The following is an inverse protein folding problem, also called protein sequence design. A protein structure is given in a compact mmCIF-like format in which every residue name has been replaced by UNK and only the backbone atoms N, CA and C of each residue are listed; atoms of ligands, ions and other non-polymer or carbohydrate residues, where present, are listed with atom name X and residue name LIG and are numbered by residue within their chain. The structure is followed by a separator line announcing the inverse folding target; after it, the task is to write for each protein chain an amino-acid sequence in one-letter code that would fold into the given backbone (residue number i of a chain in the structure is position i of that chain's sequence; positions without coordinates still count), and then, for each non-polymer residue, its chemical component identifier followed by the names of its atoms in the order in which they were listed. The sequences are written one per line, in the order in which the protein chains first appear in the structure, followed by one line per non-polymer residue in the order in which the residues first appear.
data_IF_773158027948
#
_entry.id   IF_773158027948
#
_cell.length_a   1.000
_cell.length_b   1.000
_cell.length_c   1.000
_cell.angle_alpha   90.00
_cell.angle_beta   90.00
_cell.angle_gamma   90.00
#
_symmetry.space_group_name_H-M   'P 1'
#
loop_
_entity.id
_entity.type
_entity.pdbx_description
1 polymer ?
#
# COMPACT_ATOMS: atom_id res chain seq x y z
N UNK A 1 10.22 -7.94 -8.40
CA UNK A 1 10.24 -6.50 -8.22
C UNK A 1 9.96 -6.11 -6.94
N UNK A 2 10.62 -5.59 -6.45
CA UNK A 2 10.43 -4.82 -4.88
C UNK A 2 9.06 -4.56 -4.94
N UNK A 3 8.44 -5.12 -3.71
CA UNK A 3 7.04 -4.35 -3.61
C UNK A 3 6.45 -3.79 -2.63
N UNK A 4 7.26 -3.32 -1.59
CA UNK A 4 7.42 -2.75 -0.25
C UNK A 4 9.17 -2.41 0.13
N UNK A 5 9.23 -1.54 0.84
CA UNK A 5 10.17 -1.29 2.03
C UNK A 5 9.88 -1.60 3.40
N UNK A 6 10.56 -2.08 4.03
CA UNK A 6 10.40 -2.30 5.61
C UNK A 6 11.41 -1.35 6.08
N UNK A 7 10.66 -0.86 7.37
CA UNK A 7 11.85 0.76 7.78
C UNK A 7 11.82 -0.32 9.53
N UNK A 8 13.09 -0.65 9.90
CA UNK A 8 12.91 -0.72 11.21
C UNK A 8 13.71 0.20 12.10
N UNK A 9 13.88 0.45 13.44
CA UNK A 9 14.25 1.53 14.44
C UNK A 9 15.61 1.49 14.11
N UNK A 10 16.52 0.54 13.86
CA UNK A 10 17.65 1.12 13.45
C UNK A 10 18.08 1.62 11.78
N UNK A 11 16.45 1.89 11.12
CA UNK A 11 17.10 2.31 9.84
C UNK A 11 17.20 3.84 10.00
N UNK A 12 17.89 4.43 9.58
CA UNK A 12 18.12 6.06 9.59
C UNK A 12 16.66 6.22 8.84
N UNK A 13 15.38 5.98 8.94
CA UNK A 13 13.68 5.51 8.48
C UNK A 13 13.54 6.16 7.10
N UNK A 14 13.99 7.75 7.39
CA UNK A 14 13.67 8.68 6.06
C UNK A 14 14.42 8.88 4.72
N UNK A 15 15.69 8.16 4.93
CA UNK A 15 16.66 7.83 3.72
C UNK A 15 16.21 6.69 3.17
N UNK A 16 15.52 5.70 3.87
CA UNK A 16 15.02 4.00 3.34
C UNK A 16 13.72 4.93 2.61
N UNK A 17 12.85 5.49 3.30
CA UNK A 17 11.67 5.32 2.59
C UNK A 17 11.68 6.63 1.92
N UNK A 18 12.47 7.63 1.96
CA UNK A 18 12.68 8.36 0.77
C UNK A 18 13.37 7.91 -0.79
N UNK A 19 14.19 6.94 -0.56
CA UNK A 19 14.64 5.73 -1.99
C UNK A 19 13.82 5.59 -2.65
N UNK A 20 12.59 4.37 -1.39
CA UNK A 20 11.43 3.92 -1.80
C UNK A 20 10.19 4.63 -2.93
N UNK A 21 10.33 5.44 -2.17
CA UNK A 21 8.84 6.79 -2.62
C UNK A 21 9.86 6.92 -4.32
N UNK A 22 10.94 7.27 -4.31
CA UNK A 22 11.43 7.97 -5.78
C UNK A 22 11.10 6.58 -6.80
N UNK A 23 11.91 5.33 -6.02
CA UNK A 23 11.62 3.90 -7.25
C UNK A 23 10.12 4.00 -7.62
N UNK A 24 9.08 3.97 -6.57
CA UNK A 24 7.73 4.04 -6.77
C UNK A 24 7.11 5.45 -7.58
N UNK A 25 7.17 6.26 -7.48
CA UNK A 25 6.70 7.39 -8.42
C UNK A 25 7.72 7.12 -10.01
N UNK A 26 8.83 6.84 -9.77
CA UNK A 26 9.35 6.72 -11.28
C UNK A 26 8.76 5.62 -11.82
N UNK A 27 8.45 4.54 -11.14
CA UNK A 27 7.72 3.01 -11.83
C UNK A 27 6.37 3.24 -12.10
N UNK A 28 6.06 4.45 -11.07
CA UNK A 28 4.48 4.34 -11.42
C UNK A 28 4.00 2.92 -10.74
N UNK A 29 4.63 2.51 -9.67
CA UNK A 29 3.81 1.05 -8.58
C UNK A 29 3.50 2.01 -7.36
N UNK A 30 2.41 0.79 -6.40
CA UNK A 30 2.25 1.06 -5.42
C UNK A 30 3.26 1.61 -4.31
N UNK A 31 3.28 2.71 -3.33
CA UNK A 31 4.05 3.07 -2.44
C UNK A 31 3.57 2.27 -1.26
N UNK A 32 4.18 1.62 -0.75
CA UNK A 32 3.99 0.57 0.52
C UNK A 32 5.44 0.42 1.21
N UNK A 33 4.74 0.69 2.65
CA UNK A 33 6.20 0.72 3.50
C UNK A 33 5.58 -0.36 5.04
N UNK A 34 6.47 -1.36 5.79
CA UNK A 34 6.65 -1.74 6.59
C UNK A 34 6.67 -0.93 7.54
N UNK A 35 6.82 -0.32 8.66
CA UNK A 35 7.47 0.30 9.82
C UNK A 35 6.93 -1.04 11.06
N UNK A 36 8.48 -1.62 11.05
CA UNK A 36 8.31 -3.02 11.79
C UNK A 36 8.73 -2.19 13.30
N UNK A 37 7.63 -2.42 14.35
CA UNK A 37 8.31 -2.49 15.54
C UNK A 37 8.77 -3.66 16.28
N UNK A 38 8.81 -4.28 17.99
CA UNK A 38 9.49 -5.47 18.43
C UNK A 38 8.43 -6.94 17.28
N UNK A 39 7.54 -6.76 17.82
CA UNK A 39 6.82 -8.16 17.41
C UNK A 39 5.53 -7.30 15.83
N UNK A 40 5.62 -6.18 16.35
CA UNK A 40 4.24 -5.82 15.48
C UNK A 40 5.20 -4.79 14.20
N UNK A 41 3.73 -4.69 12.97
CA UNK A 41 4.18 -3.30 12.26
C UNK A 41 3.02 -3.02 12.07
N UNK A 42 3.35 -1.61 11.58
CA UNK A 42 2.46 -1.42 10.42
C UNK A 42 2.36 -1.48 8.96
N UNK A 43 1.77 -1.57 8.36
CA UNK A 43 1.56 -1.66 6.47
C UNK A 43 0.87 -0.56 6.39
N UNK A 44 1.55 0.28 5.61
CA UNK A 44 0.85 1.44 5.14
C UNK A 44 0.96 1.49 3.55
N UNK A 45 -0.12 1.56 2.30
CA UNK A 45 0.09 2.17 1.14
C UNK A 45 -0.30 3.35 1.14
N UNK A 46 0.20 4.58 0.49
CA UNK A 46 -0.14 5.78 -0.13
C UNK A 46 -0.07 6.02 -1.08
N UNK A 47 -1.02 6.62 -1.37
CA UNK A 47 -0.77 6.97 -3.58
C UNK A 47 -0.49 7.99 -3.89
N UNK A 48 0.69 8.72 -3.13
CA UNK A 48 1.55 10.15 -3.39
C UNK A 48 2.69 9.78 -4.74
N UNK A 49 2.66 8.42 -4.59
CA UNK A 49 3.50 8.03 -5.69
C UNK A 49 2.92 7.98 -7.07
N UNK A 50 1.81 8.05 -7.80
CA UNK A 50 0.57 8.47 -8.30
C UNK A 50 0.70 9.21 -8.75
N UNK A 51 0.53 10.05 -10.09
CA UNK A 51 0.20 11.11 -10.90
C UNK A 51 -1.10 11.65 -10.50
N UNK A 52 -1.57 12.84 -10.74
CA UNK A 52 -2.79 13.67 -10.41
C UNK A 52 -4.08 13.42 -11.50
N UNK A 53 -3.76 13.03 -12.43
CA UNK A 53 -4.33 12.12 -13.46
C UNK A 53 -4.88 10.69 -13.00
N UNK A 54 -4.15 10.28 -11.96
CA UNK A 54 -4.26 8.77 -12.04
C UNK A 54 -5.50 8.38 -10.96
N UNK A 55 -5.71 9.44 -9.90
CA UNK A 55 -5.95 9.60 -8.25
C UNK A 55 -7.52 9.69 -8.10
N UNK A 56 -8.41 10.26 -9.48
CA UNK A 56 -9.95 10.37 -9.68
C UNK A 56 -10.41 9.12 -10.34
N UNK A 57 -8.98 8.19 -10.95
CA UNK A 57 -9.57 7.31 -11.33
C UNK A 57 -9.65 6.23 -10.23
N UNK A 58 -8.28 6.05 -9.51
CA UNK A 58 -8.22 5.13 -8.55
C UNK A 58 -9.13 4.91 -7.06
N UNK A 59 -9.67 6.35 -6.83
CA UNK A 59 -10.60 6.96 -5.83
C UNK A 59 -12.03 6.54 -5.66
N UNK A 60 -12.51 6.19 -7.67
CA UNK A 60 -13.48 6.19 -8.24
C UNK A 60 -13.63 4.27 -8.07
N UNK A 61 -12.39 3.72 -8.00
CA UNK A 61 -12.08 2.54 -7.72
C UNK A 61 -12.65 1.73 -5.88
N UNK A 62 -12.07 2.82 -4.93
CA UNK A 62 -12.24 2.75 -3.48
C UNK A 62 -13.13 1.71 -2.99
N UNK A 63 -14.20 1.50 -3.19
CA UNK A 63 -15.12 0.38 -2.88
C UNK A 63 -15.12 -0.45 -3.34
N UNK A 64 -14.40 -1.02 -4.39
CA UNK A 64 -13.83 -1.99 -4.56
C UNK A 64 -12.48 -2.52 -4.00
N UNK A 65 -11.82 -1.55 -4.17
CA UNK A 65 -10.85 -1.91 -3.03
C UNK A 65 -10.47 -2.76 -2.01
N UNK A 66 -11.49 -1.54 -1.25
CA UNK A 66 -12.07 -1.49 0.17
C UNK A 66 -12.55 -3.03 0.40
N UNK A 67 -13.45 -3.53 -0.36
CA UNK A 67 -14.19 -5.13 0.26
C UNK A 67 -12.52 -6.07 -0.02
N UNK A 68 -11.61 -6.01 -0.87
CA UNK A 68 -10.61 -6.48 -1.54
C UNK A 68 -9.46 -6.95 0.05
N UNK A 69 -9.25 -5.36 0.23
CA UNK A 69 -8.24 -5.03 1.72
C UNK A 69 -9.22 -5.77 2.70
N UNK A 70 -10.55 -5.60 3.09
CA UNK A 70 -11.05 -6.21 4.25
C UNK A 70 -10.94 -7.48 4.40
N UNK A 71 -10.48 -8.67 2.92
CA UNK A 71 -10.66 -9.62 3.14
C UNK A 71 -8.78 -9.83 3.58
N UNK A 72 -8.30 -9.22 3.41
CA UNK A 72 -6.83 -9.14 3.77
C UNK A 72 -6.87 -8.84 5.03
N UNK A 73 -7.82 -8.48 5.88
CA UNK A 73 -7.34 -7.89 7.29
C UNK A 73 -7.95 -8.84 8.05
N UNK A 74 -9.44 -9.30 7.53
CA UNK A 74 -10.00 -10.58 7.90
C UNK A 74 -9.17 -12.00 8.26
N UNK A 75 -8.05 -12.04 7.42
CA UNK A 75 -7.03 -13.61 7.16
C UNK A 75 -5.85 -12.75 8.55
N UNK A 76 -5.28 -11.87 8.63
CA UNK A 76 -4.09 -11.93 9.73
C UNK A 76 -4.45 -11.13 10.77
N UNK A 77 -5.68 -10.60 10.92
CA UNK A 77 -6.41 -9.64 11.72
C UNK A 77 -6.22 -10.50 13.26
N UNK A 78 -5.59 -9.70 14.67
CA UNK A 78 -5.62 -10.15 15.47
C UNK A 78 -6.41 -9.31 16.53
N UNK A 79 -6.85 -9.29 17.54
CA UNK A 79 -7.82 -8.15 18.61
C UNK A 79 -7.45 -7.18 19.06
N UNK A 80 -5.72 -6.75 18.54
CA UNK A 80 -5.03 -5.91 18.90
C UNK A 80 -4.68 -4.88 17.75
N UNK A 81 -5.15 -5.65 16.25
CA UNK A 81 -5.46 -4.72 15.17
C UNK A 81 -6.21 -4.01 14.94
N UNK A 82 -6.13 -3.23 13.74
CA UNK A 82 -6.56 -1.93 13.47
C UNK A 82 -6.98 -1.74 11.65
N UNK A 83 -7.89 -1.94 10.88
CA UNK A 83 -7.44 -1.39 9.43
C UNK A 83 -8.45 0.07 9.38
N UNK A 84 -7.59 1.10 8.84
CA UNK A 84 -8.41 2.02 8.14
C UNK A 84 -7.79 1.87 6.19
N UNK A 85 -9.11 2.02 5.98
CA UNK A 85 -9.27 2.15 4.52
C UNK A 85 -9.64 3.55 3.59
N UNK A 86 -9.06 4.50 3.58
CA UNK A 86 -9.58 5.11 2.67
C UNK A 86 -8.71 5.46 0.88
N UNK A 87 -9.40 6.71 0.44
CA UNK A 87 -9.20 6.07 -0.92
C UNK A 87 -7.60 6.67 -1.29
N UNK A 88 -7.24 7.44 -0.94
CA UNK A 88 -5.52 7.72 -0.92
C UNK A 88 -4.53 7.15 0.25
N UNK A 89 -5.34 6.52 1.08
CA UNK A 89 -3.90 5.82 2.32
C UNK A 89 -4.92 4.78 3.08
N UNK A 90 -3.76 3.74 2.42
CA UNK A 90 -4.66 2.17 3.97
C UNK A 90 -3.55 1.78 4.50
N UNK A 91 -4.22 1.54 5.76
CA UNK A 91 -2.95 1.27 7.17
C UNK A 91 -3.82 0.22 7.90
N UNK A 92 -3.02 -0.76 7.76
CA UNK A 92 -3.22 -1.94 9.16
C UNK A 92 -1.95 -1.80 10.37
N UNK A 93 -2.88 -1.42 11.23
CA UNK A 93 -1.99 -1.22 12.39
C UNK A 93 -2.09 -2.55 13.49
N UNK A 94 -1.00 -2.78 14.06
CA UNK A 94 -0.51 -3.76 15.00
C UNK A 94 -0.96 -5.04 13.97
N UNK A 95 -0.19 -5.43 13.18
CA UNK A 95 -0.41 -6.80 11.99
C UNK A 95 1.14 -7.21 13.43
N UNK A 96 1.01 -8.62 13.32
CA UNK A 96 2.76 -9.60 13.35
C UNK A 96 3.44 -9.11 12.41
N UNK A 97 4.53 -9.57 12.96
CA UNK A 97 5.93 -9.25 11.74
C UNK A 97 5.78 -10.21 10.84
N UNK A 98 5.34 -11.15 11.52
CA UNK A 98 5.50 -12.76 10.90
C UNK A 98 4.74 -12.47 9.46
N UNK A 99 3.62 -11.59 9.22
CA UNK A 99 2.38 -11.38 9.12
C UNK A 99 2.44 -10.67 7.74
N UNK A 100 3.07 -9.09 8.83
CA UNK A 100 3.35 -8.04 7.71
C UNK A 100 3.34 -8.06 6.50
N UNK A 101 4.93 -9.07 6.29
CA UNK A 101 5.42 -8.87 4.54
C UNK A 101 4.42 -9.83 3.73
N UNK A 102 3.41 -10.63 4.24
CA UNK A 102 2.53 -10.75 3.06
C UNK A 102 1.11 -9.86 2.95
N UNK A 103 0.73 -9.14 4.04
CA UNK A 103 -0.51 -8.24 3.68
C UNK A 103 0.36 -7.00 3.13
N UNK A 104 1.57 -6.83 2.82
CA UNK A 104 2.30 -5.46 2.50
C UNK A 104 2.34 -5.88 0.73
N UNK A 105 2.49 -7.69 0.72
CA UNK A 105 2.59 -7.91 -0.56
C UNK A 105 0.98 -7.93 -1.30
N UNK A 106 -0.07 -8.61 -0.96
CA UNK A 106 -1.08 -8.86 -1.17
C UNK A 106 -1.42 -7.16 -1.46
N UNK A 107 -1.32 -6.39 -0.19
CA UNK A 107 -1.88 -4.94 -0.46
C UNK A 107 -1.01 -4.46 -1.93
N UNK A 108 0.20 -4.66 -1.89
CA UNK A 108 0.73 -4.04 -3.14
C UNK A 108 -0.13 -4.64 -4.64
N UNK A 109 -0.49 -6.01 -4.80
CA UNK A 109 -1.01 -6.56 -5.77
C UNK A 109 -2.72 -6.26 -6.17
N UNK A 110 -2.84 -5.59 -5.23
CA UNK A 110 -4.43 -4.73 -5.20
C UNK A 110 -4.18 -3.86 -5.78
N UNK A 111 -3.45 -3.05 -5.26
CA UNK A 111 -3.24 -1.38 -5.73
C UNK A 111 -2.55 -1.05 -7.16
N UNK A 112 -2.15 -2.24 -7.26
CA UNK A 112 -0.85 -2.51 -8.63
C UNK A 112 -1.86 -2.89 -9.29
N UNK A 113 -2.82 -3.76 -9.51
CA UNK A 113 -3.70 -4.32 -10.44
C UNK A 113 -5.31 -2.85 -10.72
N UNK A 114 -5.39 -1.79 -9.53
CA UNK A 114 -6.16 -1.18 -9.60
C UNK A 114 -5.86 0.34 -10.87
N UNK A 115 -4.31 0.43 -10.23
CA UNK A 115 -3.53 1.33 -11.02
C UNK A 115 -3.60 1.20 -12.50
N UNK A 116 -3.50 0.06 -12.78
CA UNK A 116 -3.62 -0.80 -14.56
C UNK A 116 -4.47 -0.36 -15.22
N UNK A 117 -5.41 -0.79 -14.34
CA UNK A 117 -7.57 -0.28 -14.76
C UNK A 117 -7.61 0.83 -14.97
N UNK A 118 -7.29 1.69 -14.11
CA UNK A 118 -7.33 3.16 -13.98
C UNK A 118 -6.35 3.60 -15.05
N UNK A 119 -5.13 3.00 -15.72
CA UNK A 119 -4.34 3.88 -16.53
C UNK A 119 -5.14 3.67 -17.91
N UNK A 120 -5.43 1.91 -18.14
CA UNK A 120 -5.63 1.83 -19.34
C UNK A 120 -6.97 2.56 -19.63
N UNK A 121 -7.89 3.00 -18.66
CA UNK A 121 -9.29 3.89 -19.07
C UNK A 121 -8.57 4.98 -19.53
N UNK A 122 -8.04 5.71 -19.08
CA UNK A 122 -7.71 6.86 -19.12
C UNK A 122 -6.82 6.99 -21.02
N UNK A 123 -5.97 5.82 -21.21
CA UNK A 123 -6.02 5.77 -22.74
C UNK A 123 -6.96 5.59 -23.35
N UNK A 124 -8.19 5.19 -23.25
CA UNK A 124 -9.40 4.96 -23.92
C UNK A 124 -9.99 5.86 -24.25
N UNK A 125 -10.24 7.05 -23.39
CA UNK A 125 -10.29 8.55 -23.27
C UNK A 125 -10.34 10.15 -24.28
N UNK A 126 -9.21 8.94 -25.00
CA UNK A 126 -8.26 10.45 -25.76
C UNK A 126 -8.14 9.75 -26.96
#
# INVERSE_FOLDING_TARGET
MEKFVEITRKDKGFDKENSWYRVCKKECIPYITIKARSKLAIVQWDYMAYPPSLDKALFAMHESIKVKVSAIYDRYISKESQLSVGPGVISFWDIELSDAREVASELHDIIYDAARIAIESLQTEL
#
